data_IF_622799487942
#
_entry.id   IF_622799487942
#
_cell.length_a   1.000
_cell.length_b   1.000
_cell.length_c   1.000
_cell.angle_alpha   90.00
_cell.angle_beta   90.00
_cell.angle_gamma   90.00
#
_symmetry.space_group_name_H-M   'P 1'
#
loop_
_entity.id
_entity.type
_entity.pdbx_description
1 polymer ?
#
# COMPACT_ATOMS: atom_id res chain seq x y z
N UNK A 1 19.34 -11.79 -15.43
CA UNK A 1 17.97 -12.39 -14.81
C UNK A 1 17.30 -11.23 -14.55
N UNK A 2 16.17 -10.90 -15.22
CA UNK A 2 15.07 -9.84 -15.39
C UNK A 2 14.89 -9.64 -13.57
N UNK A 3 14.44 -8.38 -13.40
CA UNK A 3 13.78 -8.11 -12.33
C UNK A 3 12.51 -8.97 -11.41
N UNK A 4 12.08 -9.01 -12.74
CA UNK A 4 10.75 -10.18 -12.39
C UNK A 4 11.20 -11.74 -11.32
N UNK A 5 12.25 -11.58 -11.72
CA UNK A 5 12.44 -13.36 -11.47
C UNK A 5 13.27 -13.15 -10.01
N UNK A 6 13.49 -11.75 -9.28
CA UNK A 6 14.11 -11.45 -8.17
C UNK A 6 12.90 -10.78 -7.07
N UNK A 7 11.74 -9.58 -7.73
CA UNK A 7 10.96 -8.82 -6.91
C UNK A 7 9.62 -9.43 -7.53
N UNK A 8 8.83 -8.86 -6.87
CA UNK A 8 7.07 -8.89 -7.20
C UNK A 8 7.23 -7.48 -7.56
N UNK A 9 5.88 -7.51 -8.90
CA UNK A 9 5.63 -5.77 -8.41
C UNK A 9 4.15 -5.94 -8.83
N UNK A 10 3.86 -4.72 -7.65
CA UNK A 10 2.52 -3.80 -7.58
C UNK A 10 2.66 -2.52 -8.41
N UNK A 11 1.12 -2.24 -9.14
CA UNK A 11 1.41 -1.35 -9.42
C UNK A 11 0.38 -0.11 -9.11
N UNK A 12 -0.10 1.18 -8.78
CA UNK A 12 -0.98 1.77 -8.32
C UNK A 12 -1.79 2.25 -9.38
N UNK A 13 -2.59 2.49 -8.93
CA UNK A 13 -4.01 3.00 -9.79
C UNK A 13 -3.94 4.60 -9.78
N UNK A 14 -4.20 5.45 -11.32
CA UNK A 14 -4.06 6.89 -11.15
C UNK A 14 -5.71 7.24 -10.26
N UNK A 15 -5.62 7.16 -8.97
CA UNK A 15 -6.33 7.35 -8.02
C UNK A 15 -6.40 8.61 -7.18
N UNK A 16 -5.35 9.28 -7.33
CA UNK A 16 -5.17 10.58 -6.68
C UNK A 16 -3.88 11.62 -7.47
N UNK A 17 -4.42 12.89 -7.90
CA UNK A 17 -4.57 13.67 -8.77
C UNK A 17 -4.18 15.33 -8.26
N UNK A 18 -3.17 15.87 -8.89
CA UNK A 18 -4.20 17.61 -8.60
C UNK A 18 -4.89 18.02 -9.69
N UNK A 19 -4.63 16.95 -10.64
CA UNK A 19 -6.07 17.60 -11.83
C UNK A 19 -7.10 16.04 -11.58
N UNK A 20 -8.12 16.51 -12.63
CA UNK A 20 -9.43 15.69 -12.55
C UNK A 20 -9.01 13.98 -12.47
N UNK A 21 -9.40 13.29 -11.63
CA UNK A 21 -9.19 11.83 -11.85
C UNK A 21 -10.11 11.39 -13.33
N UNK A 22 -9.41 10.12 -14.00
CA UNK A 22 -9.65 9.81 -14.98
C UNK A 22 -10.03 8.31 -15.35
N UNK A 23 -11.40 8.15 -15.43
CA UNK A 23 -12.10 6.59 -14.71
C UNK A 23 -11.23 6.00 -16.37
N UNK A 24 -11.14 6.39 -17.23
CA UNK A 24 -11.02 5.72 -18.48
C UNK A 24 -9.53 5.01 -18.68
N UNK A 25 -8.46 5.79 -17.87
CA UNK A 25 -6.90 5.56 -17.25
C UNK A 25 -7.18 4.53 -16.60
N UNK A 26 -7.87 4.95 -15.90
CA UNK A 26 -8.27 3.86 -14.37
C UNK A 26 -8.37 2.81 -14.79
N UNK A 27 -9.63 3.00 -15.66
CA UNK A 27 -10.09 1.35 -16.64
C UNK A 27 -9.01 0.78 -16.95
N UNK A 28 -7.97 1.31 -18.00
CA UNK A 28 -7.11 0.88 -18.83
C UNK A 28 -6.03 0.51 -17.66
N UNK A 29 -5.38 1.43 -16.86
CA UNK A 29 -4.10 0.80 -16.19
C UNK A 29 -4.64 -0.39 -15.47
N UNK A 30 -5.68 -0.89 -14.59
CA UNK A 30 -6.42 -1.92 -13.45
C UNK A 30 -6.32 -3.04 -14.95
N UNK A 31 -6.71 -3.12 -16.25
CA UNK A 31 -6.76 -4.32 -17.53
C UNK A 31 -5.60 -4.35 -17.79
N UNK A 32 -4.35 -3.09 -17.97
CA UNK A 32 -3.27 -3.56 -18.60
C UNK A 32 -2.59 -3.87 -18.09
N UNK A 33 -2.28 -3.67 -16.30
CA UNK A 33 -1.28 -3.98 -15.15
C UNK A 33 -1.62 -5.63 -14.92
N UNK A 34 -3.01 -6.05 -15.05
CA UNK A 34 -3.20 -7.62 -15.14
C UNK A 34 -2.56 -8.52 -16.41
N UNK A 35 -2.97 -7.81 -17.65
CA UNK A 35 -2.43 -8.43 -18.82
C UNK A 35 -1.05 -8.47 -19.10
N UNK A 36 -0.71 -7.84 -18.45
CA UNK A 36 1.20 -7.59 -18.14
C UNK A 36 1.34 -8.39 -17.08
N UNK A 37 0.61 -8.81 -16.53
CA UNK A 37 1.59 -9.60 -15.83
C UNK A 37 2.02 -9.14 -13.95
N UNK A 38 1.71 -8.16 -13.57
CA UNK A 38 1.53 -7.15 -12.37
C UNK A 38 1.05 -7.84 -11.13
N UNK A 39 1.54 -8.23 -9.96
CA UNK A 39 0.95 -8.92 -9.07
C UNK A 39 -0.07 -8.37 -8.33
N UNK A 40 -0.39 -7.29 -7.99
CA UNK A 40 -1.45 -6.43 -7.53
C UNK A 40 -1.42 -4.80 -7.93
N UNK A 41 -2.41 -4.07 -7.48
CA UNK A 41 -3.49 -2.78 -7.89
C UNK A 41 -3.13 -2.38 -6.20
N UNK A 42 -2.51 -1.05 -6.14
CA UNK A 42 -2.87 -0.39 -4.94
C UNK A 42 -2.89 1.05 -4.99
N UNK A 43 -3.73 1.41 -3.82
CA UNK A 43 -4.70 2.60 -3.85
C UNK A 43 -4.18 3.50 -2.55
N UNK A 44 -4.24 4.38 -2.34
CA UNK A 44 -4.16 5.19 -0.78
C UNK A 44 -5.22 5.77 -0.41
N UNK A 45 -5.27 5.76 1.01
CA UNK A 45 -6.51 7.10 1.73
C UNK A 45 -6.37 8.56 2.04
N UNK A 46 -7.39 9.13 1.10
CA UNK A 46 -6.71 10.74 1.31
C UNK A 46 -8.12 11.44 1.39
N UNK A 47 -9.31 11.35 2.22
CA UNK A 47 -10.67 11.87 1.91
C UNK A 47 -10.45 13.33 2.23
N UNK A 48 -9.77 13.76 3.04
CA UNK A 48 -9.67 15.54 3.45
C UNK A 48 -8.30 15.39 2.70
N UNK A 49 -8.25 15.91 1.65
CA UNK A 49 -7.15 15.88 0.85
C UNK A 49 -7.37 17.69 0.09
N UNK A 50 -6.22 18.21 -0.45
CA UNK A 50 -6.18 19.15 -1.27
C UNK A 50 -6.06 19.13 -3.00
N UNK A 51 -6.30 17.84 -3.03
CA UNK A 51 -6.13 16.94 -4.12
C UNK A 51 -7.39 15.96 -4.27
N UNK A 52 -7.61 15.53 -5.90
CA UNK A 52 -8.38 14.59 -6.17
C UNK A 52 -8.01 13.31 -5.57
N UNK A 53 -8.88 12.80 -4.98
CA UNK A 53 -8.51 11.30 -4.29
C UNK A 53 -9.62 10.61 -4.54
N UNK A 54 -10.18 9.35 -4.75
CA UNK A 54 -11.27 8.60 -4.49
C UNK A 54 -10.74 7.80 -3.35
N UNK A 55 -12.23 7.45 -2.59
CA UNK A 55 -12.20 6.36 -1.50
C UNK A 55 -11.81 4.90 -1.87
N UNK A 56 -10.69 4.21 -1.29
CA UNK A 56 -10.28 2.59 -1.47
C UNK A 56 -10.98 2.02 -1.78
N UNK A 57 -12.26 2.07 -0.86
CA UNK A 57 -12.66 0.76 -1.01
C UNK A 57 -13.87 0.61 -2.24
N UNK A 58 -14.10 2.29 -2.55
CA UNK A 58 -15.03 2.06 -3.60
C UNK A 58 -13.85 1.65 -5.26
N UNK A 59 -12.85 1.97 -5.41
CA UNK A 59 -11.92 2.04 -6.43
C UNK A 59 -11.46 1.20 -6.26
N UNK A 60 -11.58 0.03 -5.19
CA UNK A 60 -10.73 -1.28 -5.95
C UNK A 60 -11.80 -2.31 -5.86
N UNK A 61 -13.06 -1.90 -5.60
CA UNK A 61 -14.53 -2.77 -5.80
C UNK A 61 -14.59 -2.50 -7.35
N UNK A 62 -14.72 -1.26 -8.22
CA UNK A 62 -14.73 -0.91 -9.08
C UNK A 62 -13.42 -1.86 -9.99
N UNK A 63 -12.37 -1.79 -9.51
CA UNK A 63 -11.14 -2.75 -10.09
C UNK A 63 -11.44 -4.33 -9.70
N UNK A 64 -11.77 -4.74 -8.97
CA UNK A 64 -12.48 -6.18 -8.52
C UNK A 64 -13.28 -6.33 -9.74
N UNK A 65 -14.31 -5.62 -10.34
CA UNK A 65 -15.62 -6.04 -11.11
C UNK A 65 -15.00 -5.88 -12.60
N UNK A 66 -13.56 -5.78 -12.84
CA UNK A 66 -13.15 -5.17 -14.24
C UNK A 66 -11.85 -5.99 -14.65
N UNK A 67 -11.44 -6.97 -13.48
CA UNK A 67 -10.28 -7.70 -13.16
C UNK A 67 -10.48 -9.32 -13.00
N UNK A 68 -9.52 -10.31 -13.08
CA UNK A 68 -9.76 -11.52 -12.63
C UNK A 68 -8.76 -12.14 -11.51
N UNK A 69 -7.59 -11.72 -11.49
CA UNK A 69 -6.40 -12.25 -11.15
C UNK A 69 -5.58 -11.22 -10.36
N UNK A 70 -5.26 -10.51 -10.33
CA UNK A 70 -4.78 -9.54 -9.81
C UNK A 70 -5.29 -8.76 -8.81
N UNK A 71 -4.35 -8.82 -7.36
CA UNK A 71 -4.50 -8.45 -5.90
C UNK A 71 -4.81 -7.27 -5.92
N UNK A 72 -5.59 -7.08 -4.82
CA UNK A 72 -6.21 -5.54 -4.88
C UNK A 72 -6.14 -5.39 -3.58
N UNK A 73 -5.14 -3.77 -3.24
CA UNK A 73 -4.80 -3.55 -1.93
C UNK A 73 -4.97 -2.08 -1.89
N UNK A 74 -4.50 -1.33 -0.32
CA UNK A 74 -4.77 -0.30 0.20
C UNK A 74 -3.11 -0.44 0.89
N UNK A 75 -2.62 1.39 0.66
CA UNK A 75 -1.73 1.30 1.02
C UNK A 75 -1.41 3.02 1.77
N UNK A 76 -2.00 3.22 2.50
CA UNK A 76 -2.87 2.75 3.94
C UNK A 76 -4.27 2.74 4.09
N UNK A 77 -4.95 2.28 4.44
CA UNK A 77 -6.19 2.50 5.38
C UNK A 77 -5.40 3.68 6.62
N UNK A 78 -6.15 4.57 6.81
CA UNK A 78 -6.31 5.38 8.41
C UNK A 78 -6.73 4.95 9.18
N UNK A 79 -6.76 3.21 10.01
CA UNK A 79 -7.66 3.11 11.14
C UNK A 79 -8.40 3.82 12.66
N UNK A 80 -7.43 4.70 12.35
CA UNK A 80 -7.70 5.64 13.48
C UNK A 80 -9.20 6.82 13.08
N UNK A 81 -9.59 7.22 11.91
CA UNK A 81 -10.45 7.70 11.53
C UNK A 81 -11.69 6.75 10.44
N UNK A 82 -11.79 5.09 11.12
CA UNK A 82 -12.77 4.49 10.94
C UNK A 82 -13.27 3.57 12.10
N UNK A 83 -14.33 3.24 12.00
CA UNK A 83 -14.90 2.07 12.88
C UNK A 83 -14.01 0.79 12.19
N UNK A 84 -13.51 -0.45 13.28
CA UNK A 84 -12.73 -1.49 12.77
C UNK A 84 -13.72 -2.38 12.80
N UNK A 85 -15.41 -2.28 12.68
CA UNK A 85 -15.98 -2.99 12.24
C UNK A 85 -16.53 -2.82 10.99
N UNK A 86 -16.88 -1.56 10.87
CA UNK A 86 -17.02 -1.25 9.17
C UNK A 86 -15.46 -1.84 8.04
N UNK A 87 -14.68 -1.06 8.74
CA UNK A 87 -13.53 -2.04 8.03
C UNK A 87 -13.20 -3.36 7.84
N UNK A 88 -13.45 -4.43 9.14
CA UNK A 88 -13.41 -5.36 8.36
C UNK A 88 -14.78 -5.92 8.13
N UNK A 89 -15.84 -5.58 7.58
CA UNK A 89 -17.06 -5.87 6.74
C UNK A 89 -16.86 -5.29 5.31
N UNK A 90 -16.38 -4.15 5.29
CA UNK A 90 -15.90 -3.67 4.07
C UNK A 90 -14.71 -4.70 3.28
N UNK A 91 -13.81 -4.60 3.88
CA UNK A 91 -12.76 -5.86 3.24
C UNK A 91 -13.27 -7.29 3.06
N UNK A 92 -13.74 -7.78 4.04
CA UNK A 92 -14.88 -9.24 3.72
C UNK A 92 -15.62 -8.96 2.59
N UNK A 93 -16.34 -7.81 2.38
CA UNK A 93 -17.19 -7.46 0.92
C UNK A 93 -16.11 -7.60 -0.44
N UNK A 94 -14.95 -6.56 -0.60
CA UNK A 94 -13.92 -6.82 -1.17
C UNK A 94 -13.31 -7.97 -1.15
N UNK A 95 -13.42 -8.84 -0.51
CA UNK A 95 -12.57 -10.20 -0.83
C UNK A 95 -13.18 -11.25 -1.41
N UNK A 96 -14.84 -10.88 -0.90
CA UNK A 96 -15.68 -11.92 -1.53
C UNK A 96 -15.74 -11.64 -3.20
N UNK A 97 -16.34 -9.98 -3.22
CA UNK A 97 -16.59 -10.03 -4.55
C UNK A 97 -15.13 -9.69 -5.38
N UNK A 98 -14.13 -9.91 -5.09
CA UNK A 98 -12.75 -9.89 -5.89
C UNK A 98 -11.97 -11.39 -5.86
N UNK A 99 -13.00 -12.48 -5.39
CA UNK A 99 -12.49 -14.00 -5.19
C UNK A 99 -11.66 -14.57 -4.47
N UNK A 100 -11.04 -13.29 -2.92
CA UNK A 100 -9.66 -13.53 -1.86
C UNK A 100 -8.80 -12.96 -2.75
N UNK A 101 -8.42 -12.20 -3.78
CA UNK A 101 -7.85 -11.23 -3.80
C UNK A 101 -7.49 -9.64 -3.08
N UNK A 102 -8.04 -9.55 -1.87
CA UNK A 102 -8.17 -8.28 -1.34
C UNK A 102 -6.77 -8.12 -0.54
N UNK A 103 -6.01 -7.28 0.03
CA UNK A 103 -5.32 -6.82 0.37
C UNK A 103 -5.25 -5.51 1.48
N UNK A 104 -5.87 -6.02 2.96
CA UNK A 104 -5.84 -4.28 4.11
C UNK A 104 -4.49 -3.79 4.42
N UNK A 105 -4.26 -3.14 3.62
CA UNK A 105 -2.87 -2.15 4.13
C UNK A 105 -3.27 -0.96 5.09
N UNK A 106 -2.68 -1.07 6.40
CA UNK A 106 -3.07 -0.22 7.43
C UNK A 106 -2.10 0.57 8.03
N UNK A 107 -2.15 1.87 8.27
CA UNK A 107 -1.49 2.72 9.42
C UNK A 107 -1.69 3.62 10.02
N UNK A 108 -1.39 4.05 11.03
CA UNK A 108 -1.74 5.16 12.38
C UNK A 108 -2.13 6.10 11.63
N UNK A 109 -1.25 6.94 10.59
CA UNK A 109 -2.00 8.01 10.37
C UNK A 109 -1.22 9.25 10.39
N UNK A 110 -1.08 10.48 9.94
CA UNK A 110 -0.23 11.08 10.21
C UNK A 110 -1.19 12.83 11.63
N UNK A 111 -0.63 13.28 11.81
CA UNK A 111 -1.19 14.25 12.89
C UNK A 111 -2.04 14.88 12.07
N UNK A 112 -2.24 15.62 10.74
CA UNK A 112 -3.25 16.14 10.00
C UNK A 112 -4.64 14.76 10.05
N UNK A 113 -4.65 13.84 10.01
CA UNK A 113 -5.51 12.82 10.29
C UNK A 113 -6.34 13.05 11.46
N UNK A 114 -5.63 12.92 12.71
CA UNK A 114 -6.36 13.17 13.81
C UNK A 114 -7.21 14.46 14.50
N UNK A 115 -6.34 15.47 13.85
CA UNK A 115 -7.30 17.05 14.00
C UNK A 115 -7.66 17.05 13.08
N UNK A 116 -8.08 16.63 11.76
CA UNK A 116 -9.24 16.94 10.49
C UNK A 116 -10.54 16.13 10.56
N UNK A 117 -10.47 14.60 11.21
CA UNK A 117 -11.15 14.03 11.37
C UNK A 117 -11.86 13.91 12.79
N UNK A 118 -11.30 14.54 13.65
CA UNK A 118 -11.62 15.12 14.86
C UNK A 118 -11.29 14.23 16.24
N UNK A 119 -10.42 12.87 15.81
CA UNK A 119 -10.07 12.13 16.56
C UNK A 119 -9.15 12.08 17.51
N UNK A 120 -9.27 11.53 19.08
CA UNK A 120 -8.17 11.48 19.60
C UNK A 120 -6.91 10.86 19.63
N UNK A 121 -5.86 11.79 19.50
CA UNK A 121 -4.53 11.29 19.52
C UNK A 121 -4.20 10.40 21.06
N UNK A 122 -4.16 10.45 21.93
CA UNK A 122 -4.09 9.72 22.79
C UNK A 122 -4.40 8.50 22.81
N UNK A 123 -3.24 7.65 23.36
CA UNK A 123 -3.21 5.94 22.97
C UNK A 123 -3.26 5.57 21.81
N UNK A 124 -3.10 6.23 20.64
CA UNK A 124 -2.90 5.98 19.41
C UNK A 124 -2.39 4.88 18.82
N UNK A 125 -1.97 4.67 19.47
CA UNK A 125 -0.47 2.93 19.05
C UNK A 125 -1.76 2.09 19.88
N UNK A 126 -1.75 1.65 20.97
CA UNK A 126 -2.42 1.15 21.38
C UNK A 126 -3.77 1.06 20.72
N UNK A 127 -5.01 1.52 20.24
CA UNK A 127 -6.16 1.39 19.70
C UNK A 127 -5.58 1.04 18.06
N UNK A 128 -4.35 1.92 17.65
CA UNK A 128 -4.25 0.94 16.64
C UNK A 128 -4.37 -0.53 16.74
N UNK A 129 -3.34 -1.40 17.92
CA UNK A 129 -3.35 -2.60 18.21
C UNK A 129 -4.84 -3.31 18.30
N UNK A 130 -5.67 -2.61 19.11
CA UNK A 130 -7.11 -3.45 19.51
C UNK A 130 -7.06 -3.22 17.87
N UNK A 131 -7.82 -2.05 16.59
CA UNK A 131 -8.19 -2.49 15.70
C UNK A 131 -7.40 -3.54 15.00
N UNK A 132 -6.41 -3.38 14.77
CA UNK A 132 -6.43 -4.81 13.93
C UNK A 132 -6.66 -6.06 15.06
N UNK A 133 -6.59 -6.16 15.98
CA UNK A 133 -7.09 -7.60 16.97
C UNK A 133 -8.57 -7.52 16.52
N UNK A 134 -9.27 -6.29 15.99
CA UNK A 134 -10.80 -6.85 16.87
C UNK A 134 -11.29 -7.24 15.02
N UNK A 135 -10.31 -6.56 13.90
CA UNK A 135 -10.68 -6.70 12.17
C UNK A 135 -10.49 -8.34 12.38
N UNK A 136 -9.16 -8.83 12.62
CA UNK A 136 -8.85 -9.94 12.40
C UNK A 136 -9.95 -11.11 13.26
N UNK A 137 -10.53 -10.80 14.78
CA UNK A 137 -11.34 -11.74 15.62
C UNK A 137 -12.88 -11.40 14.47
N UNK A 138 -13.25 -10.61 13.89
CA UNK A 138 -14.37 -10.20 13.45
C UNK A 138 -14.18 -11.30 11.86
N UNK A 139 -13.08 -11.68 11.14
CA UNK A 139 -12.63 -12.82 9.98
C UNK A 139 -13.04 -13.84 10.38
N UNK A 140 -12.45 -13.88 11.63
CA UNK A 140 -12.20 -15.55 11.95
C UNK A 140 -13.08 -16.13 12.83
N UNK A 141 -13.65 -15.85 13.37
CA UNK A 141 -14.34 -16.56 14.91
C UNK A 141 -15.88 -15.89 14.33
N UNK A 142 -16.46 -17.25 14.67
CA UNK A 142 -18.12 -17.24 14.60
C UNK A 142 -18.69 -16.08 15.51
N UNK A 143 -18.50 -15.96 16.54
CA UNK A 143 -18.29 -14.83 17.74
C UNK A 143 -17.35 -14.70 18.31
N UNK A 144 -17.47 -13.19 18.00
CA UNK A 144 -16.33 -12.17 18.83
C UNK A 144 -16.95 -11.64 20.67
N UNK A 145 -15.97 -12.09 21.45
CA UNK A 145 -15.65 -11.20 22.47
C UNK A 145 -14.94 -10.58 22.42
N UNK A 146 -14.52 -9.21 22.86
CA UNK A 146 -12.88 -8.87 23.29
C UNK A 146 -13.48 -7.37 24.00
N UNK A 147 -12.41 -8.00 24.81
CA UNK A 147 -12.42 -6.46 25.88
C UNK A 147 -11.17 -5.93 26.16
N UNK A 148 -10.86 -5.09 25.43
CA UNK A 148 -9.95 -3.70 24.89
C UNK A 148 -10.21 -2.51 26.34
N UNK A 149 -9.10 -1.77 25.99
CA UNK A 149 -9.36 -0.54 26.44
C UNK A 149 -10.18 0.68 25.72
N UNK A 150 -10.21 0.30 24.06
CA UNK A 150 -10.97 1.50 23.32
C UNK A 150 -12.07 0.46 22.80
N UNK A 151 -12.28 -0.65 22.42
CA UNK A 151 -13.38 -1.31 21.96
C UNK A 151 -13.73 -3.05 23.39
N UNK A 152 -15.11 -2.62 23.28
CA UNK A 152 -15.42 -3.47 24.24
C UNK A 152 -16.70 -4.31 23.17
N UNK A 153 -16.60 -5.95 22.78
CA UNK A 153 -17.56 -6.74 22.12
C UNK A 153 -17.94 -7.39 23.17
N UNK A 154 -19.31 -7.88 23.06
CA UNK A 154 -19.51 -9.06 23.90
C UNK A 154 -20.02 -10.10 22.65
N UNK A 155 -20.10 -10.63 22.46
CA UNK A 155 -20.99 -12.40 21.72
C UNK A 155 -21.15 -11.23 20.27
N UNK A 156 -20.83 -10.71 19.91
CA UNK A 156 -21.06 -9.53 18.87
C UNK A 156 -20.95 -10.72 17.15
N UNK A 157 -21.26 -10.94 16.28
CA UNK A 157 -21.48 -11.94 14.93
C UNK A 157 -21.58 -11.08 13.72
N UNK A 158 -19.96 -11.11 13.04
CA UNK A 158 -20.34 -10.76 11.49
C UNK A 158 -20.22 -11.95 10.72
N UNK A 159 -21.72 -12.14 10.46
CA UNK A 159 -21.74 -13.69 9.30
C UNK A 159 -20.95 -13.49 8.08
N UNK A 160 -20.76 -12.34 7.74
CA UNK A 160 -19.58 -12.11 6.02
C UNK A 160 -18.68 -12.53 6.23
N UNK A 161 -17.75 -13.69 6.09
CA UNK A 161 -16.44 -13.82 6.27
C UNK A 161 -15.92 -13.85 4.87
N UNK A 162 -14.60 -13.24 4.79
CA UNK A 162 -13.53 -13.60 3.87
C UNK A 162 -13.67 -15.06 3.68
N UNK A 163 -13.26 -14.71 2.11
CA UNK A 163 -12.92 -16.27 1.04
C UNK A 163 -11.86 -16.35 1.74
N UNK A 164 -10.37 -15.87 1.62
CA UNK A 164 -9.38 -16.27 1.87
C UNK A 164 -9.50 -16.22 3.50
N UNK A 165 -8.56 -17.71 3.95
CA UNK A 165 -8.08 -18.25 4.85
C UNK A 165 -6.65 -18.44 4.98
N UNK A 166 -6.41 -17.65 6.58
CA UNK A 166 -7.59 -17.19 7.86
C UNK A 166 -8.34 -16.29 7.56
N UNK A 167 -7.37 -14.99 6.99
CA UNK A 167 -7.98 -13.58 6.42
C UNK A 167 -7.39 -13.43 5.12
N UNK A 168 -7.96 -12.36 4.65
CA UNK A 168 -7.16 -11.36 3.63
C UNK A 168 -5.78 -10.94 4.52
N UNK A 169 -4.88 -10.71 3.52
CA UNK A 169 -3.25 -10.30 4.24
C UNK A 169 -3.56 -8.87 4.92
N UNK A 170 -3.02 -8.24 5.72
CA UNK A 170 -2.80 -7.21 6.45
C UNK A 170 -1.63 -6.79 6.63
N UNK A 171 -0.97 -5.84 5.54
CA UNK A 171 0.06 -5.42 5.45
C UNK A 171 0.14 -3.73 6.28
N UNK A 172 1.17 -3.68 7.18
CA UNK A 172 1.55 -2.38 7.93
C UNK A 172 2.52 -1.15 6.99
N UNK A 173 1.80 0.24 7.04
CA UNK A 173 2.92 0.89 6.35
C UNK A 173 3.06 1.71 8.24
N UNK A 174 4.61 1.78 7.92
CA UNK A 174 5.09 2.04 9.60
C UNK A 174 7.16 2.06 9.13
N UNK A 175 7.50 3.00 9.74
CA UNK A 175 8.98 3.51 9.86
C UNK A 175 9.79 3.37 10.79
N UNK A 176 8.74 3.70 11.96
CA UNK A 176 9.92 3.65 13.40
C UNK A 176 10.29 2.10 13.92
N UNK A 177 11.02 2.01 14.92
CA UNK A 177 11.92 1.08 15.00
C UNK A 177 10.72 0.29 16.15
N UNK A 178 10.06 0.90 17.07
CA UNK A 178 9.14 0.18 17.75
C UNK A 178 7.43 -0.12 17.00
N UNK A 179 7.57 0.35 15.77
CA UNK A 179 6.44 -0.13 14.74
C UNK A 179 6.82 -0.73 13.55
N UNK A 180 8.08 -1.20 13.86
CA UNK A 180 8.83 -2.43 12.52
C UNK A 180 9.03 -3.27 13.62
N UNK A 181 8.82 -3.54 14.96
CA UNK A 181 8.28 -4.52 15.61
C UNK A 181 7.07 -4.81 16.08
N UNK A 182 6.01 -4.11 15.68
CA UNK A 182 4.90 -4.36 15.96
C UNK A 182 4.73 -5.16 14.59
N UNK A 183 4.70 -4.59 13.65
CA UNK A 183 4.70 -5.03 11.90
C UNK A 183 4.81 -6.81 11.86
N UNK A 184 6.19 -7.19 12.47
CA UNK A 184 6.93 -8.26 12.64
C UNK A 184 5.61 -9.10 13.46
N UNK A 185 5.16 -8.54 14.23
CA UNK A 185 4.01 -9.46 15.19
C UNK A 185 2.80 -9.75 14.95
N UNK A 186 1.83 -8.52 14.37
CA UNK A 186 0.83 -8.27 13.32
C UNK A 186 0.42 -8.74 12.17
N UNK A 187 1.05 -8.10 11.59
CA UNK A 187 1.10 -8.31 9.95
C UNK A 187 1.56 -8.82 9.34
N UNK A 188 1.06 -9.15 7.74
CA UNK A 188 1.10 -10.01 7.29
C UNK A 188 2.30 -9.74 5.90
N UNK A 189 2.27 -8.14 5.90
CA UNK A 189 3.48 -7.42 4.97
C UNK A 189 3.65 -6.32 5.77
N UNK A 190 5.39 -5.44 4.96
CA UNK A 190 5.26 -4.34 5.44
C UNK A 190 5.44 -3.68 4.27
N UNK A 191 4.81 -2.74 3.95
CA UNK A 191 5.15 -1.40 2.81
C UNK A 191 5.89 -0.18 3.33
N UNK A 192 6.84 -0.19 2.92
CA UNK A 192 7.66 1.14 3.42
C UNK A 192 7.06 2.63 2.29
N UNK A 193 6.74 3.20 3.30
CA UNK A 193 6.48 5.22 3.10
C UNK A 193 7.06 5.60 1.46
N UNK A 194 5.95 5.80 0.28
CA UNK A 194 6.23 6.89 -0.54
C UNK A 194 6.60 8.14 -0.35
N UNK A 195 6.29 8.75 0.59
CA UNK A 195 6.74 9.70 1.36
C UNK A 195 8.28 9.56 2.52
N UNK A 196 8.65 8.25 2.46
CA UNK A 196 9.76 8.17 3.42
C UNK A 196 11.07 8.08 2.03
N UNK A 197 12.30 8.30 2.11
CA UNK A 197 13.52 7.88 1.26
C UNK A 197 13.68 6.62 1.37
N UNK A 198 14.26 6.36 0.13
CA UNK A 198 15.16 5.16 -0.49
C UNK A 198 16.04 4.94 0.60
N UNK A 199 17.14 5.97 0.84
CA UNK A 199 18.20 5.56 2.50
C UNK A 199 17.28 5.40 3.86
N UNK A 200 15.87 5.78 3.89
CA UNK A 200 15.44 5.33 5.11
C UNK A 200 14.71 3.92 5.27
N UNK A 201 14.66 3.53 3.83
CA UNK A 201 13.98 1.91 3.45
C UNK A 201 14.99 1.30 3.65
N UNK A 202 16.15 1.11 2.98
CA UNK A 202 17.18 0.31 3.55
C UNK A 202 17.88 0.34 4.72
N UNK A 203 17.71 1.58 5.66
CA UNK A 203 17.96 1.47 7.13
C UNK A 203 16.61 0.55 7.58
N UNK A 204 15.59 0.72 7.77
CA UNK A 204 14.50 -0.03 8.08
C UNK A 204 14.68 -1.53 8.08
N UNK A 205 15.16 -1.90 6.55
CA UNK A 205 15.06 -3.30 6.19
C UNK A 205 15.60 -4.37 7.38
N UNK A 206 16.73 -4.32 7.60
CA UNK A 206 17.33 -5.42 8.56
C UNK A 206 16.94 -5.11 9.96
N UNK A 207 16.43 -3.93 10.82
CA UNK A 207 15.16 -3.76 11.71
C UNK A 207 14.40 -4.44 11.85
N UNK A 208 13.65 -4.67 10.73
CA UNK A 208 12.45 -5.43 10.55
C UNK A 208 12.67 -6.86 10.28
N UNK A 209 13.79 -7.35 9.61
CA UNK A 209 14.16 -8.67 9.49
C UNK A 209 14.65 -9.44 11.00
N UNK A 210 15.75 -8.77 11.54
CA UNK A 210 15.50 -8.87 12.82
C UNK A 210 14.68 -9.15 13.85
N UNK A 211 13.24 -8.24 13.66
CA UNK A 211 12.08 -8.60 14.51
C UNK A 211 11.60 -9.43 13.66
N UNK A 212 11.41 -10.26 12.73
CA UNK A 212 10.39 -10.82 12.03
C UNK A 212 11.31 -12.25 13.06
N UNK A 213 12.43 -12.66 13.08
CA UNK A 213 13.64 -13.70 13.35
C UNK A 213 13.02 -13.54 14.93
N UNK A 214 13.36 -12.66 15.73
CA UNK A 214 12.41 -12.87 16.84
C UNK A 214 11.38 -13.09 17.46
N UNK A 215 10.30 -12.57 16.27
CA UNK A 215 8.90 -13.72 16.58
C UNK A 215 8.57 -14.89 15.79
N UNK A 216 10.07 -15.65 15.41
CA UNK A 216 10.21 -16.80 14.85
C UNK A 216 9.26 -16.96 13.38
N UNK A 217 9.52 -15.66 13.02
CA UNK A 217 8.89 -15.66 11.37
C UNK A 217 10.45 -15.68 10.27
N UNK A 218 9.78 -16.28 9.22
CA UNK A 218 10.88 -16.14 8.04
C UNK A 218 10.56 -14.97 7.31
N UNK A 219 12.14 -14.14 7.49
CA UNK A 219 12.25 -12.85 6.80
C UNK A 219 12.23 -12.84 5.01
N UNK A 220 12.44 -14.01 4.71
CA UNK A 220 12.60 -14.23 2.91
C UNK A 220 11.00 -14.50 2.78
N UNK A 221 10.21 -14.64 3.68
CA UNK A 221 8.67 -15.01 3.19
C UNK A 221 7.48 -14.67 3.53
N UNK A 222 8.19 -13.42 4.12
CA UNK A 222 7.57 -12.07 4.59
C UNK A 222 7.66 -10.56 3.33
N UNK A 223 6.83 -10.42 2.99
CA UNK A 223 6.84 -9.02 2.08
C UNK A 223 6.81 -8.13 2.81
N UNK A 224 8.22 -7.67 1.94
CA UNK A 224 9.23 -6.65 2.40
C UNK A 224 9.20 -5.55 1.22
N UNK A 225 8.38 -4.94 1.39
CA UNK A 225 7.85 -3.63 -0.15
C UNK A 225 8.40 -2.09 0.56
N UNK A 226 8.16 -1.54 -0.53
CA UNK A 226 8.58 -0.34 -0.92
C UNK A 226 7.78 0.39 -1.67
N UNK A 227 6.92 1.38 -1.46
CA UNK A 227 6.08 1.98 -2.45
C UNK A 227 6.77 3.26 -2.81
N UNK A 228 7.18 3.49 -4.64
CA UNK A 228 8.10 4.44 -5.21
C UNK A 228 7.32 5.33 -6.20
N UNK A 229 7.02 6.34 -5.78
CA UNK A 229 6.76 6.96 -7.47
C UNK A 229 7.91 7.51 -7.83
N UNK A 230 7.19 7.56 -9.31
CA UNK A 230 8.32 7.29 -10.28
C UNK A 230 7.55 8.31 -11.43
N UNK A 231 8.59 8.46 -12.14
CA UNK A 231 8.61 9.08 -14.02
C UNK A 231 9.71 8.71 -14.65
N UNK A 232 9.38 7.69 -15.52
CA UNK A 232 10.42 7.21 -16.78
C UNK A 232 9.84 8.31 -18.12
N UNK A 233 11.26 8.92 -18.93
CA UNK A 233 11.26 9.64 -19.98
C UNK A 233 12.51 9.25 -20.81
N UNK A 234 12.73 9.57 -21.97
CA UNK A 234 14.24 9.53 -22.51
C UNK A 234 14.67 10.51 -22.29
N UNK A 235 14.44 11.82 -22.10
CA UNK A 235 14.83 12.65 -21.35
C UNK A 235 14.69 12.99 -19.78
N UNK A 236 15.85 12.69 -19.50
CA UNK A 236 15.98 12.84 -17.96
C UNK A 236 15.54 14.13 -17.01
N UNK A 237 15.41 15.22 -17.14
CA UNK A 237 15.07 16.06 -17.25
C UNK A 237 13.43 16.54 -17.37
N UNK A 238 12.98 15.67 -18.33
CA UNK A 238 11.18 15.81 -18.31
C UNK A 238 10.66 14.84 -17.44
N UNK A 239 11.05 13.79 -17.10
CA UNK A 239 11.06 13.01 -15.61
C UNK A 239 11.35 13.33 -14.68
N UNK A 240 11.98 14.44 -14.40
CA UNK A 240 12.34 14.63 -13.09
C UNK A 240 11.61 16.00 -12.74
N UNK A 241 11.10 16.81 -14.02
CA UNK A 241 10.29 17.62 -13.77
C UNK A 241 8.64 16.91 -13.59
N UNK A 242 8.13 16.10 -13.96
CA UNK A 242 7.03 15.33 -13.62
C UNK A 242 6.98 15.01 -12.68
N UNK A 243 8.18 14.24 -12.15
CA UNK A 243 7.69 14.04 -10.45
C UNK A 243 8.14 15.25 -9.43
N UNK A 244 9.24 15.97 -9.70
CA UNK A 244 9.01 17.40 -8.98
C UNK A 244 7.59 17.75 -9.16
N UNK A 245 6.76 18.24 -9.92
CA UNK A 245 5.97 18.69 -9.73
C UNK A 245 4.79 17.79 -8.63
N UNK A 246 4.74 16.18 -9.15
CA UNK A 246 4.17 15.71 -7.99
C UNK A 246 4.45 16.17 -6.36
N UNK A 247 5.99 15.76 -6.07
CA UNK A 247 6.06 15.94 -4.85
C UNK A 247 5.67 17.71 -3.94
N UNK A 248 5.69 18.51 -4.98
CA UNK A 248 5.53 19.90 -5.23
C UNK A 248 3.79 20.07 -4.40
N UNK A 249 3.06 19.95 -5.56
CA UNK A 249 1.97 19.71 -5.28
C UNK A 249 1.11 18.86 -4.86
N UNK A 250 1.33 17.60 -4.27
CA UNK A 250 0.94 16.66 -3.70
C UNK A 250 1.32 16.44 -2.43
N UNK A 251 2.05 16.54 -2.57
CA UNK A 251 2.97 15.96 -0.99
C UNK A 251 3.62 17.43 -0.07
N UNK A 252 4.01 18.41 -1.47
CA UNK A 252 3.85 19.89 -0.57
C UNK A 252 5.79 19.36 0.29
N UNK A 253 6.25 18.72 -0.40
CA UNK A 253 8.12 18.56 0.40
C UNK A 253 8.81 18.02 -1.31
N UNK A 254 8.58 19.27 -1.71
CA UNK A 254 9.61 19.08 -3.39
C UNK A 254 10.82 18.67 -3.17
N UNK A 255 11.95 18.57 -1.87
CA UNK A 255 12.78 17.64 -1.48
C UNK A 255 12.69 15.80 -1.81
N UNK A 256 11.44 15.41 -1.82
CA UNK A 256 10.96 14.39 -2.05
C UNK A 256 11.67 13.64 -3.25
N UNK A 257 11.58 14.75 -4.01
CA UNK A 257 11.71 14.59 -5.30
C UNK A 257 12.97 13.11 -5.33
N UNK A 258 13.92 13.44 -5.14
CA UNK A 258 15.51 12.90 -5.39
C UNK A 258 15.65 11.99 -4.33
N UNK A 259 15.01 12.28 -2.58
CA UNK A 259 15.25 11.34 -1.97
C UNK A 259 14.15 10.42 -1.81
N UNK A 260 13.15 10.47 -2.17
CA UNK A 260 12.10 9.33 -2.49
C UNK A 260 11.29 8.80 -3.17
N UNK A 261 11.72 9.53 -4.43
CA UNK A 261 11.15 8.99 -5.63
C UNK A 261 12.58 8.28 -6.78
N UNK A 262 12.27 8.07 -7.84
CA UNK A 262 12.51 6.95 -8.89
C UNK A 262 12.77 8.11 -10.14
N UNK A 263 13.21 8.34 -10.82
CA UNK A 263 12.94 9.11 -12.23
C UNK A 263 14.58 9.08 -13.46
N UNK A 264 14.20 9.35 -14.43
CA UNK A 264 15.05 9.51 -15.65
C UNK A 264 14.83 8.71 -16.47
N UNK A 265 15.90 7.85 -17.83
CA UNK A 265 15.74 7.25 -18.81
C UNK A 265 15.46 5.68 -18.04
N UNK A 266 14.64 5.04 -19.12
CA UNK A 266 14.70 3.38 -18.72
C UNK A 266 15.97 2.93 -18.15
N UNK A 267 16.86 2.80 -18.55
CA UNK A 267 18.26 2.06 -17.86
C UNK A 267 18.65 2.72 -16.64
N UNK A 268 18.42 4.48 -16.22
CA UNK A 268 18.63 4.80 -14.98
C UNK A 268 17.31 4.23 -14.13
N UNK A 269 16.15 4.08 -14.29
CA UNK A 269 15.41 3.83 -13.72
C UNK A 269 15.39 2.35 -12.79
N UNK A 270 15.83 1.68 -14.20
CA UNK A 270 16.12 0.23 -13.76
C UNK A 270 17.30 -0.23 -12.79
N UNK A 271 18.50 0.77 -12.78
CA UNK A 271 19.53 0.89 -12.37
C UNK A 271 19.00 1.25 -10.47
N UNK A 272 18.33 2.38 -10.60
CA UNK A 272 18.18 2.32 -9.27
C UNK A 272 16.55 1.45 -8.37
N UNK A 273 15.89 0.92 -8.91
CA UNK A 273 14.98 -0.19 -8.56
C UNK A 273 16.07 -1.24 -8.41
N UNK A 274 17.21 -1.65 -8.82
CA UNK A 274 18.04 -2.67 -8.38
C UNK A 274 19.09 -2.24 -7.61
N UNK A 275 19.21 -1.68 -6.77
CA UNK A 275 19.82 -0.70 -5.97
C UNK A 275 17.94 -1.25 -4.52
N UNK A 276 17.12 -0.88 -4.70
CA UNK A 276 16.24 -1.00 -3.53
C UNK A 276 16.06 -2.39 -3.63
N UNK A 277 15.98 -3.17 -4.54
CA UNK A 277 15.72 -4.53 -4.37
C UNK A 277 17.38 -5.05 -3.66
N UNK A 278 18.31 -4.79 -3.99
CA UNK A 278 19.00 -5.36 -2.95
C UNK A 278 19.65 -4.62 -1.42
N UNK A 279 18.82 -3.33 -1.45
CA UNK A 279 18.38 -3.35 0.16
C UNK A 279 17.57 -4.22 0.64
N UNK A 280 17.12 -5.27 0.13
CA UNK A 280 15.80 -6.45 0.46
C UNK A 280 14.63 -6.46 0.61
N UNK A 281 14.36 -5.32 -0.73
CA UNK A 281 12.64 -5.42 -1.07
C UNK A 281 12.72 -6.68 -1.89
N UNK A 282 11.62 -7.36 -0.99
CA UNK A 282 10.68 -8.52 -2.37
C UNK A 282 9.56 -8.39 -2.66
N UNK A 283 9.38 -6.93 -2.78
CA UNK A 283 8.35 -6.37 -3.50
C UNK A 283 8.57 -5.30 -3.90
N UNK A 284 8.04 -4.19 -4.78
CA UNK A 284 7.71 -3.16 -5.13
C UNK A 284 6.64 -2.43 -5.88
N UNK A 285 6.05 -1.15 -5.05
CA UNK A 285 4.92 -0.84 -5.76
C UNK A 285 5.25 0.21 -6.28
N UNK A 286 5.07 0.31 -7.81
CA UNK A 286 5.14 1.37 -8.48
C UNK A 286 4.20 2.15 -8.73
N UNK A 287 4.61 3.44 -8.43
CA UNK A 287 3.53 4.38 -8.69
C UNK A 287 3.85 5.65 -9.84
N UNK A 288 3.73 5.28 -11.01
CA UNK A 288 4.21 6.47 -11.88
C UNK A 288 2.84 7.41 -11.43
N UNK A 289 3.23 8.54 -11.40
CA UNK A 289 2.99 10.00 -11.21
C UNK A 289 1.71 10.85 -12.31
N UNK A 290 2.25 10.56 -13.71
CA UNK A 290 1.38 11.00 -14.88
C UNK A 290 1.45 10.23 -15.65
N UNK A 291 1.08 10.74 -16.84
CA UNK A 291 0.65 9.73 -18.27
C UNK A 291 0.62 8.53 -17.91
N UNK A 292 -0.27 7.74 -17.25
CA UNK A 292 -0.20 6.64 -16.36
C UNK A 292 -0.56 5.27 -17.12
N UNK A 293 -1.01 5.59 -18.54
CA UNK A 293 -0.88 4.06 -19.09
C UNK A 293 0.30 3.89 -20.20
N UNK A 294 1.14 5.09 -20.58
CA UNK A 294 2.24 5.18 -21.15
C UNK A 294 3.77 4.74 -19.74
N UNK A 295 3.52 5.14 -18.82
CA UNK A 295 4.45 4.72 -17.47
C UNK A 295 4.16 3.39 -17.31
N UNK A 296 2.94 2.82 -17.31
CA UNK A 296 2.69 1.65 -17.20
C UNK A 296 3.54 0.37 -18.19
N UNK A 297 3.14 0.95 -19.52
CA UNK A 297 4.07 -0.30 -20.64
C UNK A 297 5.72 -0.02 -20.17
N UNK A 298 6.18 1.45 -20.17
CA UNK A 298 7.61 1.41 -20.06
C UNK A 298 7.79 0.96 -18.61
N UNK A 299 7.46 0.78 -17.76
CA UNK A 299 7.81 -0.02 -16.45
C UNK A 299 7.72 -1.46 -16.40
N UNK A 300 6.48 -1.78 -17.31
CA UNK A 300 6.54 -3.31 -17.64
C UNK A 300 7.75 -3.73 -18.27
N UNK A 301 8.24 -3.32 -19.33
CA UNK A 301 9.27 -3.31 -20.05
C UNK A 301 10.80 -3.16 -19.54
N UNK A 302 11.00 -2.58 -18.30
CA UNK A 302 11.67 -1.96 -17.13
C UNK A 302 12.03 -3.29 -16.63
N UNK A 303 11.00 -3.55 -16.05
CA UNK A 303 11.23 -4.49 -14.96
C UNK A 303 11.07 -6.26 -15.35
N UNK A 304 10.83 -6.29 -16.71
CA UNK A 304 10.59 -7.62 -17.68
C UNK A 304 9.21 -7.99 -17.54
N UNK A 305 8.20 -7.52 -16.99
CA UNK A 305 7.02 -8.66 -17.39
C UNK A 305 6.50 -7.64 -18.47
N UNK A 306 6.46 -8.37 -19.79
CA UNK A 306 6.23 -8.44 -21.11
C UNK A 306 5.43 -9.45 -21.88
#
# INVERSE_FOLDING_TARGET
>A
MALKDKVAFGMSLPHRSPDPLDMVAIRHVARRAEALGFRDLWVTENALDHVYSFDPVGILTYAAAITTRIRLGASVVVLAVHSPMNVAHQWATLDRISDGRAILGVGLGNEHHYRDYAVPKEGRVRRFREEVEVIKALWTQPKVTYHGRFYQLDGVTMSLKPVRTPHPPIWMGVGHPDALRRAAKLADGWMGSGGSSIAAFGQAVPALRAALQAEGRDPDKFPISKRIFMAVDENPEVARAQLHRWFTEVYRNPAGTDASGIHGTPEQVRARLEEVVAMGANHLLLNPVSRHAEQLDALAGIVGLT
#
